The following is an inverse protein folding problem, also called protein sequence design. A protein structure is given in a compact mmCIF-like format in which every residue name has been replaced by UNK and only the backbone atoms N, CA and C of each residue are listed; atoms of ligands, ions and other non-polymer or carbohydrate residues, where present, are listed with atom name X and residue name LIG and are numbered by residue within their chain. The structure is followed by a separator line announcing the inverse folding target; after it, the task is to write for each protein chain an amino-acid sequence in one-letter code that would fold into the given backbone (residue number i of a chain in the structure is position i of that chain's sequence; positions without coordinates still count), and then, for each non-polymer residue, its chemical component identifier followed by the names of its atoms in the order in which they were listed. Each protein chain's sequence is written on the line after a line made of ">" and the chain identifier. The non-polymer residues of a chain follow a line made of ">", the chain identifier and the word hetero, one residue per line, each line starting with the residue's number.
data_IF_332776191440
#
_entry.id   IF_332776191440
#
_cell.length_a   1.000
_cell.length_b   1.000
_cell.length_c   1.000
_cell.angle_alpha   90.00
_cell.angle_beta   90.00
_cell.angle_gamma   90.00
#
_symmetry.space_group_name_H-M   'P 1'
#
loop_
_entity.id
_entity.type
_entity.pdbx_description
1 polymer ?
#
# COMPACT_ATOMS: atom_id res chain seq x y z
N UNK A 1 16.61 -23.65 -12.53
CA UNK A 1 16.20 -24.54 -11.82
C UNK A 1 14.51 -25.11 -12.11
N UNK A 2 14.11 -26.29 -12.36
CA UNK A 2 13.16 -26.37 -12.89
C UNK A 2 12.18 -26.23 -12.12
N UNK A 3 10.80 -26.19 -12.23
CA UNK A 3 9.72 -25.63 -11.40
C UNK A 3 8.85 -27.12 -10.71
N UNK A 4 8.98 -28.23 -11.27
CA UNK A 4 8.79 -29.51 -10.62
C UNK A 4 9.89 -30.06 -9.71
N UNK A 5 11.35 -29.72 -9.71
CA UNK A 5 12.35 -29.99 -8.24
C UNK A 5 12.35 -29.17 -7.52
N UNK A 6 11.52 -27.89 -7.36
CA UNK A 6 11.36 -27.24 -6.06
C UNK A 6 9.84 -27.71 -5.40
N UNK A 7 9.72 -28.05 -4.37
CA UNK A 7 8.51 -28.76 -2.74
C UNK A 7 8.49 -27.28 -2.32
N UNK A 8 7.10 -26.92 -2.21
CA UNK A 8 6.69 -26.61 -0.71
C UNK A 8 6.82 -27.03 0.10
N UNK A 9 7.76 -26.66 1.42
CA UNK A 9 7.48 -27.34 2.69
C UNK A 9 6.34 -27.49 3.44
N UNK A 10 6.12 -28.74 4.01
CA UNK A 10 5.01 -29.29 4.73
C UNK A 10 5.34 -28.82 5.70
N UNK A 11 3.99 -28.86 6.11
CA UNK A 11 3.83 -27.54 7.49
C UNK A 11 4.36 -26.10 7.64
N UNK A 12 4.21 -25.55 6.75
CA UNK A 12 4.42 -24.05 6.38
C UNK A 12 2.80 -23.61 7.17
N UNK A 13 3.33 -22.96 8.31
CA UNK A 13 2.15 -22.40 9.09
C UNK A 13 1.64 -21.42 8.50
N UNK A 14 1.96 -20.55 7.21
CA UNK A 14 1.61 -19.42 6.78
C UNK A 14 0.51 -19.93 5.09
N UNK A 15 -0.64 -19.64 5.55
CA UNK A 15 -1.70 -19.87 4.85
C UNK A 15 -2.39 -18.51 4.39
N UNK A 16 -2.37 -18.42 2.90
CA UNK A 16 -3.04 -17.00 2.34
C UNK A 16 -4.29 -17.49 1.63
N UNK A 17 -5.73 -16.50 1.76
CA UNK A 17 -6.88 -16.74 1.45
C UNK A 17 -6.85 -16.74 -0.12
N UNK A 18 -7.82 -17.14 -1.16
CA UNK A 18 -7.68 -17.42 -2.14
C UNK A 18 -7.75 -16.02 -3.01
N UNK A 19 -8.36 -14.81 -2.52
CA UNK A 19 -8.47 -13.73 -2.95
C UNK A 19 -7.11 -12.95 -2.99
N UNK A 20 -6.19 -13.24 -1.97
CA UNK A 20 -4.63 -12.63 -1.41
C UNK A 20 -4.18 -13.27 -2.53
N UNK A 21 -4.28 -14.65 -2.55
CA UNK A 21 -3.12 -15.49 -3.32
C UNK A 21 -3.39 -14.92 -5.11
N UNK A 22 -4.44 -14.98 -5.28
CA UNK A 22 -5.03 -13.96 -7.03
C UNK A 22 -4.28 -12.94 -7.08
N UNK A 23 -4.12 -11.85 -5.68
CA UNK A 23 -3.33 -10.83 -5.94
C UNK A 23 -2.00 -10.84 -6.23
N UNK A 24 -1.43 -11.79 -5.50
CA UNK A 24 0.06 -12.22 -5.92
C UNK A 24 0.42 -12.94 -6.74
N UNK A 25 -0.76 -13.47 -7.99
CA UNK A 25 -0.78 -14.00 -9.23
C UNK A 25 -0.51 -12.82 -9.88
N UNK A 26 -1.83 -12.02 -9.85
CA UNK A 26 -1.72 -10.51 -10.62
C UNK A 26 -0.22 -9.92 -10.54
N UNK A 27 0.24 -9.31 -9.47
CA UNK A 27 1.78 -8.85 -8.95
C UNK A 27 2.81 -9.43 -9.55
N UNK A 28 2.62 -10.74 -9.57
CA UNK A 28 3.78 -11.66 -10.47
C UNK A 28 4.08 -11.04 -11.63
N UNK A 29 2.82 -11.62 -12.09
CA UNK A 29 2.77 -11.21 -13.74
C UNK A 29 2.47 -9.94 -14.29
N UNK A 30 2.57 -8.91 -13.67
CA UNK A 30 2.52 -7.54 -13.82
C UNK A 30 3.77 -7.11 -13.50
N UNK A 31 4.53 -7.70 -12.18
CA UNK A 31 5.99 -6.65 -11.80
C UNK A 31 6.95 -8.15 -12.11
N UNK A 32 6.69 -8.73 -12.72
CA UNK A 32 7.79 -10.38 -12.73
C UNK A 32 9.58 -10.25 -11.99
N UNK A 33 10.06 -8.88 -12.37
CA UNK A 33 11.31 -8.55 -12.27
C UNK A 33 11.65 -8.16 -10.92
N UNK A 34 10.33 -8.54 -9.60
CA UNK A 34 10.07 -8.72 -8.36
C UNK A 34 10.57 -9.87 -7.91
N UNK A 35 10.86 -10.73 -8.21
CA UNK A 35 11.01 -12.39 -8.43
C UNK A 35 12.61 -12.17 -8.23
N UNK A 36 12.93 -11.41 -8.85
CA UNK A 36 14.57 -11.51 -8.92
C UNK A 36 15.38 -10.29 -7.61
N UNK A 37 14.35 -9.81 -6.76
CA UNK A 37 14.63 -9.07 -5.65
C UNK A 37 14.19 -9.67 -4.50
N UNK A 38 13.26 -10.84 -4.27
CA UNK A 38 12.90 -11.85 -3.57
C UNK A 38 12.75 -12.93 -4.42
N UNK A 39 13.69 -13.51 -3.77
CA UNK A 39 13.79 -15.12 -5.02
C UNK A 39 13.11 -15.93 -3.66
N UNK A 40 13.06 -16.93 -4.89
CA UNK A 40 12.29 -18.38 -3.75
C UNK A 40 13.68 -19.14 -3.27
N UNK A 41 13.29 -19.24 -1.97
CA UNK A 41 14.67 -19.63 -0.76
C UNK A 41 14.59 -21.32 -0.87
N UNK A 42 15.64 -21.86 -1.59
CA UNK A 42 15.14 -23.39 -1.11
C UNK A 42 16.89 -24.14 -0.71
N UNK A 43 16.47 -25.32 -0.47
CA UNK A 43 17.53 -26.33 0.24
C UNK A 43 18.02 -27.06 -0.73
N UNK A 44 19.18 -27.33 -1.20
CA UNK A 44 19.89 -28.18 -2.05
C UNK A 44 19.95 -29.66 -1.72
N UNK A 45 20.42 -29.56 -0.50
CA UNK A 45 20.57 -30.47 0.59
C UNK A 45 19.40 -31.41 1.34
N UNK A 46 17.92 -30.68 1.25
CA UNK A 46 17.07 -31.34 1.62
C UNK A 46 15.51 -31.55 -0.16
N UNK A 47 16.48 -32.23 -0.26
CA UNK A 47 15.56 -32.59 -1.72
C UNK A 47 14.82 -31.22 -2.01
N UNK A 48 15.36 -30.33 -2.46
CA UNK A 48 15.09 -29.09 -2.97
C UNK A 48 13.50 -28.23 -2.11
N UNK A 49 13.67 -28.71 -1.12
CA UNK A 49 12.27 -27.74 -0.34
C UNK A 49 12.71 -26.40 0.02
N UNK A 50 11.18 -25.67 -0.55
CA UNK A 50 11.47 -24.22 -0.40
C UNK A 50 11.58 -23.92 0.84
N UNK A 51 12.50 -23.21 1.50
CA UNK A 51 12.54 -22.23 3.12
C UNK A 51 11.68 -21.27 3.22
N UNK A 52 11.94 -20.66 2.05
CA UNK A 52 10.76 -18.93 2.04
C UNK A 52 10.31 -18.81 0.27
N UNK A 53 9.36 -17.65 0.56
CA UNK A 53 8.62 -17.91 -1.07
C UNK A 53 7.77 -18.99 -1.27
N UNK A 54 7.40 -19.77 -0.23
CA UNK A 54 6.77 -20.47 -0.53
C UNK A 54 5.22 -20.39 -1.79
N UNK A 55 4.44 -18.78 -1.39
CA UNK A 55 3.48 -18.49 -2.05
C UNK A 55 3.39 -18.06 -3.19
N UNK A 56 4.96 -17.71 -3.45
CA UNK A 56 5.68 -17.23 -4.80
C UNK A 56 5.67 -18.28 -6.07
N UNK A 57 6.49 -19.35 -5.12
CA UNK A 57 6.79 -20.96 -5.86
C UNK A 57 4.86 -21.58 -6.04
N UNK A 58 4.12 -21.24 -5.62
CA UNK A 58 2.32 -21.68 -5.80
C UNK A 58 2.01 -20.98 -6.61
N UNK A 59 2.29 -19.40 -6.61
CA UNK A 59 1.46 -18.43 -7.84
C UNK A 59 2.18 -18.97 -9.05
N UNK A 60 3.95 -19.18 -9.38
CA UNK A 60 4.80 -19.53 -10.30
C UNK A 60 3.51 -20.96 -11.13
N UNK A 61 3.17 -22.06 -9.90
CA UNK A 61 2.90 -23.15 -10.67
C UNK A 61 1.48 -22.45 -11.27
N UNK A 62 0.61 -21.93 -10.56
CA UNK A 62 -0.76 -21.42 -11.40
C UNK A 62 -0.12 -20.78 -12.35
N UNK A 63 0.53 -19.56 -12.55
CA UNK A 63 0.77 -19.30 -13.99
C UNK A 63 1.48 -19.94 -14.72
N UNK A 64 1.69 -21.25 -14.69
CA UNK A 64 2.10 -22.25 -15.56
C UNK A 64 0.60 -22.93 -15.90
N UNK A 65 0.05 -23.24 -15.15
CA UNK A 65 -1.42 -23.77 -15.31
C UNK A 65 -2.34 -23.21 -16.15
N UNK A 66 -2.22 -21.89 -15.69
CA UNK A 66 -3.55 -21.01 -16.50
C UNK A 66 -3.06 -20.91 -18.23
N UNK A 67 -1.49 -21.11 -18.35
CA UNK A 67 -0.94 -21.10 -19.53
C UNK A 67 -1.06 -19.63 -20.06
N UNK A 68 -0.09 -19.55 -21.33
CA UNK A 68 0.50 -18.09 -22.06
C UNK A 68 -0.54 -17.03 -22.38
N UNK A 69 -1.63 -17.95 -22.85
CA UNK A 69 -2.85 -17.17 -23.77
C UNK A 69 -3.18 -16.27 -22.78
N UNK A 70 -4.04 -16.96 -21.85
CA UNK A 70 -4.76 -16.36 -20.44
C UNK A 70 -3.84 -15.08 -20.12
N UNK A 71 -2.56 -15.51 -19.75
CA UNK A 71 -1.63 -14.88 -19.10
C UNK A 71 -1.19 -13.01 -20.01
N UNK A 72 -1.29 -13.89 -21.02
CA UNK A 72 -0.80 -12.49 -22.37
C UNK A 72 -2.34 -11.37 -22.63
N UNK A 73 -3.32 -12.41 -22.43
CA UNK A 73 -4.99 -11.26 -22.02
C UNK A 73 -4.96 -10.65 -20.96
N UNK A 74 -4.28 -11.40 -19.73
CA UNK A 74 -4.19 -10.50 -18.74
C UNK A 74 -3.51 -9.61 -18.56
N UNK A 75 -2.10 -9.26 -19.07
CA UNK A 75 -1.39 -8.53 -19.25
C UNK A 75 -1.51 -7.37 -20.79
N UNK A 76 -2.45 -7.54 -20.95
CA UNK A 76 -3.14 -6.34 -22.39
C UNK A 76 -3.99 -5.90 -21.61
N UNK A 77 -5.11 -6.05 -20.37
CA UNK A 77 -5.44 -5.23 -19.58
C UNK A 77 -5.15 -4.30 -18.67
N UNK A 78 -3.79 -4.94 -18.17
CA UNK A 78 -3.10 -4.48 -17.72
C UNK A 78 -1.87 -3.18 -18.26
N UNK A 79 -2.21 -3.17 -19.70
CA UNK A 79 -1.24 -2.28 -20.63
C UNK A 79 0.67 -2.99 -20.36
N UNK A 80 0.71 -4.03 -20.14
CA UNK A 80 2.13 -4.68 -19.22
C UNK A 80 2.64 -5.90 -20.58
N UNK A 81 2.12 -6.26 -21.79
CA UNK A 81 1.91 -6.68 -22.76
C UNK A 81 3.54 -7.32 -23.11
N UNK A 82 5.17 -6.80 -22.62
CA UNK A 82 6.08 -6.58 -22.75
C UNK A 82 6.58 -7.67 -21.92
N UNK A 83 6.10 -7.97 -20.43
CA UNK A 83 6.21 -8.67 -19.36
C UNK A 83 6.17 -10.39 -19.67
N UNK A 84 5.49 -10.46 -20.74
CA UNK A 84 5.25 -12.37 -21.20
C UNK A 84 6.44 -12.60 -21.86
N UNK A 85 7.46 -11.81 -21.63
CA UNK A 85 8.89 -12.58 -22.06
C UNK A 85 9.53 -12.82 -21.18
N UNK A 86 9.00 -12.15 -20.10
CA UNK A 86 9.98 -12.53 -18.79
C UNK A 86 9.45 -14.05 -18.18
N UNK A 87 8.28 -14.12 -18.41
CA UNK A 87 7.66 -15.42 -17.69
C UNK A 87 7.69 -16.80 -19.25
N UNK A 88 8.37 -16.45 -20.18
CA UNK A 88 8.46 -17.34 -20.85
C UNK A 88 8.54 -18.78 -20.57
N UNK A 89 10.13 -18.62 -20.05
CA UNK A 89 10.56 -19.69 -18.97
C UNK A 89 9.71 -20.74 -17.92
N UNK A 90 8.88 -20.09 -17.36
CA UNK A 90 7.76 -20.53 -16.41
C UNK A 90 6.67 -21.47 -17.10
N UNK A 91 6.24 -20.95 -18.28
CA UNK A 91 4.98 -22.03 -19.56
C UNK A 91 6.13 -23.00 -19.72
N UNK A 92 7.32 -23.27 -20.06
CA UNK A 92 7.95 -24.09 -20.12
C UNK A 92 8.38 -24.99 -18.64
N UNK A 93 7.67 -24.47 -17.75
CA UNK A 93 8.12 -25.25 -16.80
C UNK A 93 9.71 -25.02 -15.49
N UNK A 94 10.33 -24.14 -16.30
CA UNK A 94 11.90 -23.50 -15.89
C UNK A 94 11.15 -22.33 -15.00
N UNK A 95 12.60 -22.45 -14.04
CA UNK A 95 12.34 -20.61 -12.78
C UNK A 95 13.57 -20.39 -13.63
N UNK A 96 13.75 -19.01 -13.69
CA UNK A 96 15.27 -18.17 -14.04
C UNK A 96 15.84 -18.05 -12.80
N UNK A 97 17.02 -18.63 -12.91
CA UNK A 97 17.86 -18.80 -12.03
C UNK A 97 18.12 -17.31 -10.73
N UNK A 98 17.89 -16.24 -11.02
CA UNK A 98 17.76 -14.84 -10.65
C UNK A 98 16.69 -15.26 -9.28
N UNK A 99 15.45 -16.19 -10.18
CA UNK A 99 14.22 -15.71 -8.80
C UNK A 99 14.73 -17.42 -7.96
N UNK A 100 15.57 -17.63 -7.63
CA UNK A 100 15.63 -18.72 -6.76
C UNK A 100 17.11 -18.65 -6.37
N UNK A 101 17.60 -18.85 -5.00
CA UNK A 101 18.57 -18.74 -3.79
C UNK A 101 18.54 -19.96 -3.28
N UNK A 102 19.83 -20.76 -3.39
CA UNK A 102 20.17 -21.85 -2.57
C UNK A 102 20.33 -21.76 -1.31
N UNK A 103 20.44 -22.00 -0.40
CA UNK A 103 20.53 -21.88 1.16
C UNK A 103 20.72 -23.10 1.98
N UNK A 104 21.63 -23.97 1.46
CA UNK A 104 21.84 -25.08 1.89
C UNK A 104 23.92 -25.29 2.74
N UNK A 105 23.85 -23.68 3.07
CA UNK A 105 25.18 -23.00 3.49
C UNK A 105 24.41 -22.99 5.12
N UNK A 106 23.10 -22.75 5.00
CA UNK A 106 22.61 -22.46 6.63
C UNK A 106 22.48 -23.34 7.24
N UNK A 107 22.70 -23.51 9.10
CA UNK A 107 22.50 -24.16 10.04
C UNK A 107 21.21 -24.51 10.20
N UNK A 108 20.72 -25.89 10.58
CA UNK A 108 19.20 -25.71 10.60
C UNK A 108 18.36 -24.92 11.48
N UNK A 109 19.36 -24.26 12.47
CA UNK A 109 18.26 -23.49 13.37
C UNK A 109 18.44 -21.87 12.50
N UNK A 110 19.26 -21.85 11.88
CA UNK A 110 18.85 -20.20 10.75
C UNK A 110 17.99 -20.66 9.70
N UNK A 111 17.93 -21.74 9.35
CA UNK A 111 16.81 -22.31 8.32
C UNK A 111 15.36 -22.16 9.08
N UNK A 112 15.16 -22.77 10.24
CA UNK A 112 14.14 -22.81 11.11
C UNK A 112 13.46 -21.35 11.28
N UNK A 113 14.93 -20.29 11.67
CA UNK A 113 14.49 -18.77 11.88
C UNK A 113 14.00 -18.22 10.97
N UNK A 114 15.13 -18.80 9.49
CA UNK A 114 14.38 -17.74 8.24
C UNK A 114 12.42 -18.38 8.23
N UNK A 115 12.40 -19.67 7.99
CA UNK A 115 10.75 -19.43 8.07
C UNK A 115 9.73 -18.40 8.24
N UNK A 116 10.28 -18.12 10.07
CA UNK A 116 9.20 -17.39 10.61
C UNK A 116 9.37 -16.16 10.34
N UNK A 117 10.68 -15.73 10.37
CA UNK A 117 11.50 -14.33 10.18
C UNK A 117 11.00 -13.48 8.95
N UNK A 118 10.82 -14.43 7.77
CA UNK A 118 10.31 -14.03 6.77
C UNK A 118 8.62 -13.70 6.46
N UNK A 119 8.43 -14.14 7.45
CA UNK A 119 6.67 -13.48 7.80
C UNK A 119 6.72 -12.41 8.71
N UNK A 120 7.42 -12.42 9.18
CA UNK A 120 7.59 -11.59 10.46
C UNK A 120 7.58 -10.35 9.99
N UNK A 121 6.75 -9.43 10.03
CA UNK A 121 7.04 -7.55 9.79
C UNK A 121 7.57 -6.61 10.80
N UNK A 122 8.81 -6.45 10.63
CA UNK A 122 9.43 -5.66 11.49
C UNK A 122 9.33 -4.11 11.41
N UNK A 123 8.68 -3.39 12.53
CA UNK A 123 8.61 -1.61 11.84
C UNK A 123 7.01 -1.23 12.25
N UNK A 124 7.08 -0.38 12.31
CA UNK A 124 5.64 0.42 12.26
C UNK A 124 5.13 1.45 10.95
N UNK A 125 4.44 1.43 9.75
CA UNK A 125 4.25 2.55 9.08
C UNK A 125 3.99 3.73 9.40
N UNK A 126 4.38 4.73 9.00
CA UNK A 126 4.40 6.42 9.11
C UNK A 126 3.07 6.35 7.91
N UNK A 127 2.03 6.78 9.32
CA UNK A 127 0.49 6.22 8.63
C UNK A 127 0.32 8.35 7.60
N UNK A 128 0.81 9.29 8.20
CA UNK A 128 1.18 10.23 7.64
C UNK A 128 1.68 10.46 6.37
N UNK A 129 2.98 9.87 6.31
CA UNK A 129 3.53 9.46 4.74
C UNK A 129 2.49 9.37 3.95
N UNK A 130 1.77 8.01 4.68
CA UNK A 130 1.31 6.90 3.10
C UNK A 130 0.00 7.41 2.86
N UNK A 131 -0.61 7.95 3.85
CA UNK A 131 -1.71 9.17 4.03
C UNK A 131 -1.76 10.19 2.53
N UNK A 132 -0.58 10.86 2.85
CA UNK A 132 -0.27 12.08 1.47
C UNK A 132 0.49 11.47 0.46
N UNK A 133 0.82 10.53 0.43
CA UNK A 133 1.89 10.31 -0.86
C UNK A 133 1.77 8.89 -1.54
N UNK A 134 0.46 8.48 -1.23
CA UNK A 134 0.16 6.89 -1.45
C UNK A 134 -0.81 6.65 -1.98
N UNK A 135 -1.68 5.93 -3.32
CA UNK A 135 -3.09 6.09 -3.39
C UNK A 135 -3.53 4.78 -2.63
N UNK A 136 -4.27 4.40 -1.95
CA UNK A 136 -4.87 3.62 -1.02
C UNK A 136 -5.41 2.50 -1.66
N UNK A 137 -5.66 2.67 -3.19
CA UNK A 137 -6.31 1.39 -4.06
C UNK A 137 -5.14 0.49 -3.80
N UNK A 138 -3.65 1.04 -4.68
CA UNK A 138 -2.36 0.39 -5.20
C UNK A 138 -1.93 -0.16 -3.76
N UNK A 139 -2.46 0.01 -2.69
CA UNK A 139 -1.67 -0.53 -1.26
C UNK A 139 -2.19 -1.22 -1.32
N UNK A 140 -3.90 -1.81 -1.06
CA UNK A 140 -4.35 -2.30 -0.86
C UNK A 140 -4.54 -3.52 -1.78
N UNK A 141 -4.19 -3.30 -3.30
CA UNK A 141 -3.69 -4.42 -4.13
C UNK A 141 -2.12 -5.32 -3.78
N UNK A 142 -1.39 -4.08 -3.49
CA UNK A 142 -0.05 -4.51 -2.82
C UNK A 142 -0.07 -5.60 -1.34
N UNK A 143 -1.24 -5.72 -0.47
CA UNK A 143 -0.97 -6.36 0.27
C UNK A 143 -1.69 -5.61 1.71
N UNK A 144 -1.34 -4.25 1.23
CA UNK A 144 -1.28 -3.71 2.92
C UNK A 144 -2.68 -2.99 3.04
N UNK A 145 -3.02 -3.77 3.77
CA UNK A 145 -4.11 -3.17 4.43
C UNK A 145 -4.96 -2.38 5.25
N UNK A 146 -5.05 -0.78 4.86
CA UNK A 146 -5.00 0.33 6.32
C UNK A 146 -6.13 1.17 5.61
N UNK A 147 -6.58 1.35 6.87
CA UNK A 147 -7.82 2.46 6.60
C UNK A 147 -7.48 3.61 7.14
N UNK A 148 -7.24 4.34 6.23
CA UNK A 148 -7.10 6.14 6.44
C UNK A 148 -8.42 6.46 6.95
N UNK A 149 -8.17 7.14 8.10
CA UNK A 149 -9.54 8.36 8.62
C UNK A 149 -9.40 9.51 7.47
N UNK A 150 -11.26 9.14 6.85
CA UNK A 150 -11.63 9.93 5.98
C UNK A 150 -11.09 11.38 6.69
N UNK A 151 -11.23 12.37 5.43
CA UNK A 151 -10.66 14.07 6.04
C UNK A 151 -11.51 14.13 6.65
N UNK A 152 -11.53 15.24 7.43
CA UNK A 152 -12.69 16.06 8.42
C UNK A 152 -13.46 16.42 6.70
N UNK A 153 -14.37 16.46 7.11
CA UNK A 153 -15.44 17.20 5.73
C UNK A 153 -14.56 18.65 5.99
N UNK A 154 -14.26 19.18 4.94
CA UNK A 154 -14.63 20.90 5.00
C UNK A 154 -15.49 21.25 4.91
N UNK A 155 -15.24 22.13 6.28
CA UNK A 155 -16.63 23.03 6.29
C UNK A 155 -16.06 24.02 5.57
N UNK A 156 -16.96 24.37 4.57
CA UNK A 156 -17.06 24.92 3.40
C UNK A 156 -16.92 26.11 4.37
N UNK A 157 -15.79 26.74 4.11
CA UNK A 157 -15.65 28.50 4.32
C UNK A 157 -16.56 29.37 4.00
N UNK A 158 -17.90 29.76 4.53
CA UNK A 158 -18.60 30.66 4.39
C UNK A 158 -17.86 31.52 3.65
N UNK A 159 -18.07 32.23 1.83
CA UNK A 159 -17.58 33.01 1.64
C UNK A 159 -17.76 34.11 2.65
N UNK A 160 -16.33 35.15 2.90
CA UNK A 160 -16.28 36.17 3.95
C UNK A 160 -16.77 37.23 2.72
N UNK A 161 -18.53 37.51 2.62
CA UNK A 161 -19.19 38.46 1.85
C UNK A 161 -19.54 39.46 2.57
N UNK A 162 -18.41 39.80 3.00
CA UNK A 162 -18.74 41.57 3.78
C UNK A 162 -17.65 42.17 3.92
N UNK A 163 -16.63 43.40 3.63
CA UNK A 163 -15.62 43.73 4.40
C UNK A 163 -16.25 44.77 5.64
N UNK A 164 -16.07 44.00 6.31
CA UNK A 164 -16.40 44.80 8.04
C UNK A 164 -15.53 45.58 8.23
N UNK A 165 -15.76 46.92 7.97
CA UNK A 165 -14.85 48.24 8.02
C UNK A 165 -15.25 48.44 9.83
N UNK A 166 -14.14 48.22 10.55
CA UNK A 166 -14.45 49.19 12.17
C UNK A 166 -14.10 50.17 12.22
N UNK A 167 -14.71 51.02 13.05
CA UNK A 167 -13.90 52.67 13.19
C UNK A 167 -13.89 52.50 14.42
N UNK A 168 -13.11 53.07 14.80
CA UNK A 168 -12.62 53.47 16.24
C UNK A 168 -12.79 55.03 16.79
N UNK A 169 -13.27 55.53 17.88
CA UNK A 169 -13.59 56.87 18.30
C UNK A 169 -13.28 56.81 20.24
N UNK A 170 -12.30 57.51 20.25
CA UNK A 170 -12.08 57.66 21.76
C UNK A 170 -12.83 59.23 22.29
N UNK A 171 -13.54 58.74 23.39
CA UNK A 171 -13.92 59.93 23.86
C UNK A 171 -13.45 59.92 25.79
N UNK A 172 -13.65 61.08 26.05
CA UNK A 172 -12.77 61.13 27.09
C UNK A 172 -14.23 61.28 28.68
N UNK A 173 -15.01 61.14 27.89
CA UNK A 173 -16.31 61.31 29.27
C UNK A 173 -17.17 59.63 28.07
N UNK A 174 -17.48 58.96 29.58
CA UNK A 174 -18.52 58.01 29.27
C UNK A 174 -20.03 58.72 28.59
N UNK A 175 -20.25 59.91 29.44
CA UNK A 175 -21.64 60.15 28.84
C UNK A 175 -21.99 60.50 27.20
N UNK A 176 -21.19 60.96 26.67
CA UNK A 176 -20.24 61.18 25.41
C UNK A 176 -20.58 59.77 24.53
N UNK A 177 -19.73 59.09 25.08
CA UNK A 177 -19.78 57.53 24.62
C UNK A 177 -21.33 56.81 24.17
N UNK A 178 -22.28 56.90 25.49
CA UNK A 178 -23.05 56.41 25.43
C UNK A 178 -24.64 57.35 24.25
N UNK A 179 -24.04 58.52 24.62
CA UNK A 179 -24.81 59.37 23.27
C UNK A 179 -24.64 59.01 22.19
N UNK A 180 -23.77 58.80 21.72
CA UNK A 180 -23.52 58.40 20.06
C UNK A 180 -23.46 56.97 19.83
N UNK A 181 -23.74 56.21 20.94
CA UNK A 181 -23.84 54.66 21.09
C UNK A 181 -25.07 54.57 20.23
N UNK A 182 -26.10 55.56 21.10
CA UNK A 182 -27.47 55.50 21.12
C UNK A 182 -27.88 56.07 19.83
N UNK A 183 -27.16 57.02 19.25
CA UNK A 183 -27.71 57.73 18.09
C UNK A 183 -27.53 56.47 16.85
N UNK A 184 -26.09 55.84 17.14
CA UNK A 184 -26.02 54.86 15.96
C UNK A 184 -27.07 53.90 16.14
N UNK A 185 -27.85 53.35 17.04
CA UNK A 185 -28.82 51.99 17.41
C UNK A 185 -29.86 52.82 16.77
N UNK A 186 -30.33 54.15 16.83
CA UNK A 186 -31.77 54.70 16.38
C UNK A 186 -31.58 55.08 14.85
N UNK A 187 -30.42 55.11 14.27
CA UNK A 187 -29.73 54.98 12.63
C UNK A 187 -30.01 53.87 11.99
N UNK A 188 -29.62 52.67 13.18
CA UNK A 188 -30.11 51.46 12.21
C UNK A 188 -28.96 50.94 12.21
N UNK A 189 -27.99 51.10 12.94
CA UNK A 189 -26.59 50.83 12.53
C UNK A 189 -25.97 49.73 13.63
N UNK A 190 -25.00 48.47 13.95
CA UNK A 190 -25.08 47.70 14.12
C UNK A 190 -23.46 48.12 15.43
N UNK A 191 -23.56 49.15 16.49
CA UNK A 191 -22.32 49.54 17.20
C UNK A 191 -22.38 48.67 18.42
N UNK A 192 -21.05 48.14 19.16
CA UNK A 192 -20.53 47.87 20.38
C UNK A 192 -20.04 48.83 21.01
N UNK A 193 -19.63 49.08 22.27
CA UNK A 193 -19.14 49.42 23.11
C UNK A 193 -18.08 48.92 24.37
N UNK A 194 -17.01 49.00 24.14
CA UNK A 194 -16.51 48.39 24.90
C UNK A 194 -15.28 49.14 25.64
N UNK A 195 -15.74 48.71 27.35
CA UNK A 195 -15.29 49.49 27.88
C UNK A 195 -13.04 49.43 28.04
#
# INVERSE_FOLDING_TARGET
>A
MKLSDLKPKEGNPRYIKDDKFEDLVRSIIEFPKMMSKRPIVFDSKSNNESLGGNMRLRALLEIKTLGRDVVLERLKAANKSDNIKLLEPIFKGIIPDEWVMDASDLSEEEKKRFIIVDNVGFGSWDMDMLANEWNQEELEDWGLDIHFPEPPEEEEEEPIDKAVIRVYVDFDSADEAKDLYNQLLSEGHEAKMSE
#
